data_IF_796915725497
#
_entry.id   IF_796915725497
#
_cell.length_a   1.000
_cell.length_b   1.000
_cell.length_c   1.000
_cell.angle_alpha   90.00
_cell.angle_beta   90.00
_cell.angle_gamma   90.00
#
_symmetry.space_group_name_H-M   'P 1'
#
loop_
_entity.id
_entity.type
_entity.pdbx_description
1 polymer ?
#
# COMPACT_ATOMS: atom_id res chain seq x y z
N UNK A 1 -1.00 -6.27 17.14
CA UNK A 1 -2.21 -6.74 15.65
C UNK A 1 -2.18 -8.37 15.55
N UNK A 2 -3.67 -8.20 15.67
CA UNK A 2 -4.28 -9.67 15.53
C UNK A 2 -4.97 -10.07 13.79
N UNK A 3 -4.06 -11.08 13.31
CA UNK A 3 -4.59 -11.34 11.92
C UNK A 3 -5.49 -12.91 12.25
N UNK A 4 -6.70 -13.00 12.14
CA UNK A 4 -7.51 -14.09 11.84
C UNK A 4 -7.74 -14.25 10.87
N UNK A 5 -8.04 -15.81 10.56
CA UNK A 5 -8.85 -16.52 9.39
C UNK A 5 -9.47 -16.17 9.08
N UNK A 6 -9.92 -16.01 7.58
CA UNK A 6 -11.74 -15.80 7.20
C UNK A 6 -12.53 -16.94 7.33
N UNK A 7 -11.64 -18.11 7.36
CA UNK A 7 -12.02 -19.70 7.95
C UNK A 7 -11.79 -20.60 8.82
N UNK A 8 -11.82 -21.57 8.99
CA UNK A 8 -11.19 -22.86 9.47
C UNK A 8 -10.00 -23.06 8.91
N UNK A 9 -10.10 -23.39 7.43
CA UNK A 9 -8.67 -24.10 6.82
C UNK A 9 -7.92 -22.94 6.56
N UNK A 10 -8.23 -21.33 6.77
CA UNK A 10 -7.24 -20.52 6.50
C UNK A 10 -6.31 -20.38 7.99
N UNK A 11 -7.54 -20.29 9.23
CA UNK A 11 -6.81 -20.67 10.34
C UNK A 11 -5.84 -21.78 10.79
N UNK A 12 -6.40 -23.16 9.65
CA UNK A 12 -4.87 -24.10 10.20
C UNK A 12 -3.99 -23.55 8.93
N UNK A 13 -4.44 -23.39 7.88
CA UNK A 13 -3.08 -22.88 7.26
C UNK A 13 -1.99 -21.65 7.94
N UNK A 14 -2.54 -20.63 8.46
CA UNK A 14 -1.80 -19.90 9.61
C UNK A 14 -0.86 -21.05 10.57
N UNK A 15 -1.41 -21.50 10.98
CA UNK A 15 -0.83 -22.51 12.09
C UNK A 15 0.28 -23.28 11.60
N UNK A 16 -0.08 -24.18 10.66
CA UNK A 16 0.99 -24.59 9.65
C UNK A 16 2.36 -23.99 8.99
N UNK A 17 1.97 -22.49 8.52
CA UNK A 17 2.56 -21.46 8.29
C UNK A 17 3.72 -20.92 9.27
N UNK A 18 2.72 -20.87 10.56
CA UNK A 18 3.79 -20.48 12.13
C UNK A 18 4.80 -21.34 11.94
N UNK A 19 4.33 -22.68 12.19
CA UNK A 19 4.81 -23.73 12.37
C UNK A 19 6.19 -24.15 11.74
N UNK A 20 6.15 -24.24 10.47
CA UNK A 20 7.02 -24.60 9.14
C UNK A 20 8.41 -23.02 9.38
N UNK A 21 8.01 -21.88 9.66
CA UNK A 21 8.64 -20.66 9.60
C UNK A 21 9.61 -20.58 10.59
N UNK A 22 9.07 -20.83 12.10
CA UNK A 22 9.49 -20.86 13.37
C UNK A 22 10.37 -19.53 13.57
N UNK A 23 9.53 -18.87 13.38
CA UNK A 23 9.93 -17.16 13.26
C UNK A 23 9.55 -17.23 14.91
N UNK A 24 10.74 -16.20 15.32
CA UNK A 24 10.77 -15.78 17.36
C UNK A 24 9.44 -14.88 17.60
N UNK A 25 8.81 -15.58 18.92
CA UNK A 25 7.21 -14.91 19.36
C UNK A 25 7.05 -13.48 19.33
N UNK A 26 8.42 -12.72 19.62
CA UNK A 26 8.03 -10.97 19.38
C UNK A 26 7.94 -10.70 18.07
N UNK A 27 8.05 -11.58 17.18
CA UNK A 27 7.72 -11.12 15.66
C UNK A 27 6.21 -11.62 15.84
N UNK A 28 6.30 -13.05 15.81
CA UNK A 28 4.45 -13.73 15.57
C UNK A 28 4.81 -14.82 16.38
N UNK A 29 3.45 -15.03 16.87
CA UNK A 29 3.09 -16.56 17.70
C UNK A 29 1.28 -16.40 17.19
N UNK A 30 0.59 -17.71 17.92
CA UNK A 30 -0.46 -18.04 17.85
C UNK A 30 -1.43 -17.10 18.96
N UNK A 31 -3.00 -16.67 18.86
CA UNK A 31 -3.52 -15.94 20.17
C UNK A 31 -4.53 -16.63 20.06
N UNK A 32 -4.80 -17.45 20.64
CA UNK A 32 -6.64 -18.21 20.95
C UNK A 32 -7.66 -16.97 20.88
N UNK A 33 -8.79 -17.34 20.19
CA UNK A 33 -9.93 -16.54 20.07
C UNK A 33 -10.40 -16.07 22.08
N UNK A 34 -10.10 -16.64 23.20
CA UNK A 34 -10.10 -16.46 24.37
C UNK A 34 -9.22 -15.30 24.97
N UNK A 35 -7.69 -15.65 24.80
CA UNK A 35 -6.97 -15.17 24.65
C UNK A 35 -7.03 -13.77 24.04
N UNK A 36 -7.70 -13.66 22.66
CA UNK A 36 -7.84 -12.32 22.00
C UNK A 36 -8.76 -11.20 23.09
N UNK A 37 -9.83 -12.64 23.47
CA UNK A 37 -11.00 -11.67 24.08
C UNK A 37 -10.76 -10.76 25.57
N UNK A 38 -9.74 -11.94 26.07
CA UNK A 38 -9.36 -11.33 27.83
C UNK A 38 -8.20 -10.75 27.45
N UNK A 39 -7.65 -10.50 27.17
CA UNK A 39 -5.87 -9.81 26.42
C UNK A 39 -6.18 -8.24 26.23
N UNK A 40 -7.48 -8.50 24.87
CA UNK A 40 -7.22 -7.73 23.81
C UNK A 40 -8.46 -6.95 23.59
N UNK A 41 -9.71 -6.97 24.45
CA UNK A 41 -11.13 -7.20 24.75
C UNK A 41 -11.75 -7.38 22.88
N UNK A 42 -10.98 -8.30 22.39
CA UNK A 42 -11.09 -8.98 20.81
C UNK A 42 -12.16 -9.89 20.82
N UNK A 43 -13.18 -9.86 20.84
CA UNK A 43 -14.04 -11.12 20.76
C UNK A 43 -14.36 -11.31 19.84
N UNK A 44 -13.66 -12.23 19.07
CA UNK A 44 -13.31 -12.66 17.47
C UNK A 44 -13.63 -14.19 17.79
N UNK A 45 -14.24 -14.62 16.38
CA UNK A 45 -14.71 -16.07 16.18
C UNK A 45 -14.05 -16.74 16.52
N UNK A 46 -12.55 -16.76 16.33
CA UNK A 46 -11.17 -17.79 15.65
C UNK A 46 -9.79 -17.19 16.07
N UNK A 47 -9.26 -17.72 16.36
CA UNK A 47 -7.83 -17.39 16.89
C UNK A 47 -7.06 -16.86 15.87
N UNK A 48 -5.75 -16.75 16.05
CA UNK A 48 -5.10 -16.03 14.52
C UNK A 48 -3.47 -16.04 14.78
N UNK A 49 -2.80 -15.49 14.01
CA UNK A 49 -1.82 -15.02 14.02
C UNK A 49 -1.42 -13.46 15.22
N UNK A 50 -0.65 -12.94 15.99
CA UNK A 50 -0.88 -12.32 16.83
C UNK A 50 1.00 -11.44 16.55
N UNK A 51 0.57 -10.31 16.09
CA UNK A 51 2.16 -9.70 15.65
C UNK A 51 2.33 -8.65 16.93
N UNK A 52 3.68 -9.11 17.77
CA UNK A 52 3.35 -7.55 19.36
C UNK A 52 3.45 -6.16 18.47
N UNK A 53 4.13 -6.19 18.06
CA UNK A 53 5.04 -5.21 17.54
C UNK A 53 3.88 -4.22 16.24
N UNK A 54 3.28 -5.00 15.49
CA UNK A 54 2.34 -4.89 14.61
C UNK A 54 1.08 -3.66 15.07
N UNK A 55 0.89 -2.62 14.53
CA UNK A 55 0.17 -1.39 15.00
C UNK A 55 -0.92 -0.66 13.55
N UNK A 56 -0.94 0.31 14.26
CA UNK A 56 -1.52 1.32 13.15
C UNK A 56 -0.85 3.13 13.46
N UNK A 57 -1.32 3.89 12.58
CA UNK A 57 -1.03 4.93 12.75
C UNK A 57 -1.90 5.88 11.36
N UNK A 58 -2.28 6.98 11.43
CA UNK A 58 -3.32 7.91 10.54
C UNK A 58 -1.64 8.13 9.84
N UNK A 59 -1.87 7.74 8.26
CA UNK A 59 -1.12 8.05 6.97
C UNK A 59 -0.49 9.33 6.98
N UNK A 60 -1.51 10.62 7.29
CA UNK A 60 -1.06 11.86 7.31
C UNK A 60 -0.85 12.55 8.07
N UNK A 61 -0.23 11.89 9.23
CA UNK A 61 0.59 11.91 10.53
C UNK A 61 1.85 11.73 10.41
N UNK A 62 2.25 10.48 9.70
CA UNK A 62 3.43 10.17 9.30
C UNK A 62 4.18 10.78 8.10
N UNK A 63 3.34 11.10 7.37
CA UNK A 63 3.93 12.08 6.75
C UNK A 63 4.47 13.49 6.74
N UNK A 64 3.68 13.75 7.05
CA UNK A 64 4.06 15.59 8.25
C UNK A 64 4.48 15.44 9.38
N UNK A 65 4.93 14.30 9.59
CA UNK A 65 6.09 13.90 10.94
C UNK A 65 7.75 13.73 9.76
N UNK A 66 7.42 13.23 9.20
CA UNK A 66 8.52 13.05 7.95
C UNK A 66 9.35 14.24 7.71
N UNK A 67 8.34 14.94 6.97
CA UNK A 67 8.41 16.24 6.30
C UNK A 67 9.06 17.15 7.69
N UNK A 68 8.58 17.29 8.46
CA UNK A 68 8.86 18.16 10.40
C UNK A 68 10.44 17.69 10.32
N UNK A 69 10.37 16.39 10.39
CA UNK A 69 12.05 16.03 10.22
C UNK A 69 12.72 16.00 9.22
N UNK A 70 12.62 16.07 8.26
CA UNK A 70 13.37 16.55 7.13
C UNK A 70 13.74 18.29 6.86
N UNK A 71 12.96 18.61 7.50
CA UNK A 71 13.56 20.47 7.76
C UNK A 71 13.91 21.16 6.53
N UNK A 72 14.82 21.72 6.69
CA UNK A 72 15.66 22.77 5.30
C UNK A 72 15.94 21.84 4.52
N UNK A 73 16.19 20.54 4.59
CA UNK A 73 16.52 19.10 3.72
C UNK A 73 15.63 18.66 2.27
N UNK A 74 14.17 19.63 2.53
CA UNK A 74 13.09 19.13 1.63
C UNK A 74 12.67 20.43 1.74
N UNK A 75 12.49 21.25 0.62
CA UNK A 75 11.59 22.37 0.36
C UNK A 75 10.29 21.75 -0.32
N UNK A 76 9.22 21.66 0.15
CA UNK A 76 7.97 21.46 0.05
C UNK A 76 7.10 22.30 -0.40
N UNK A 77 6.77 22.14 -2.20
CA UNK A 77 5.69 22.82 -2.94
C UNK A 77 4.48 22.37 -3.23
N UNK A 78 3.43 22.78 -1.95
CA UNK A 78 2.34 22.22 -2.51
C UNK A 78 1.07 23.01 -3.72
N UNK A 79 -0.02 22.56 -3.78
CA UNK A 79 -0.86 23.78 -4.72
C UNK A 79 0.02 23.37 -6.34
N UNK A 80 0.89 22.84 -6.41
CA UNK A 80 1.54 22.74 -7.71
C UNK A 80 1.30 21.45 -8.21
N UNK A 81 0.58 21.63 -9.70
CA UNK A 81 0.41 20.37 -10.14
C UNK A 81 1.25 20.22 -11.41
N UNK A 82 2.43 18.84 -11.70
CA UNK A 82 3.41 18.71 -12.55
C UNK A 82 2.65 17.99 -13.75
N UNK A 83 2.44 18.62 -14.75
CA UNK A 83 1.68 18.41 -16.14
C UNK A 83 2.54 17.78 -16.82
N UNK A 84 3.50 17.62 -16.74
CA UNK A 84 4.66 16.90 -17.97
C UNK A 84 6.18 16.95 -17.19
N UNK A 85 6.74 16.00 -17.57
CA UNK A 85 8.61 16.05 -17.17
C UNK A 85 8.93 16.24 -18.64
N UNK A 86 10.75 16.97 -18.85
CA UNK A 86 11.00 16.75 -19.74
C UNK A 86 12.92 16.48 -18.83
N UNK A 87 13.65 16.03 -20.13
CA UNK A 87 15.43 16.08 -19.64
C UNK A 87 15.85 16.96 -20.91
N UNK A 88 16.49 18.20 -20.24
CA UNK A 88 17.47 18.86 -21.14
C UNK A 88 18.21 19.20 -20.40
N UNK A 89 19.44 19.27 -21.38
CA UNK A 89 21.08 19.51 -20.38
C UNK A 89 21.30 18.96 -19.56
N UNK A 90 20.96 17.43 -19.50
CA UNK A 90 21.40 16.23 -18.28
C UNK A 90 20.53 16.69 -17.13
N UNK A 91 19.25 17.59 -17.06
CA UNK A 91 18.17 17.77 -16.51
C UNK A 91 17.22 17.26 -16.20
N UNK A 92 16.31 16.67 -15.21
CA UNK A 92 14.64 16.10 -15.40
C UNK A 92 14.38 17.72 -14.74
N UNK A 93 13.37 18.10 -15.26
CA UNK A 93 12.60 19.46 -15.46
C UNK A 93 10.72 19.00 -14.98
N UNK A 94 10.56 18.85 -14.35
CA UNK A 94 8.75 18.87 -13.71
C UNK A 94 8.32 20.40 -14.39
N UNK A 95 7.19 20.39 -14.88
CA UNK A 95 6.71 21.10 -15.99
C UNK A 95 5.37 21.11 -15.39
N UNK A 96 4.68 22.75 -15.45
CA UNK A 96 3.32 22.89 -14.53
C UNK A 96 2.73 22.60 -16.15
N UNK A 97 1.23 23.44 -16.41
CA UNK A 97 0.24 23.09 -17.26
C UNK A 97 0.58 24.74 -17.96
N UNK A 98 1.38 25.16 -17.89
CA UNK A 98 1.42 26.67 -18.78
C UNK A 98 2.77 26.19 -19.40
N UNK A 99 3.54 24.82 -19.76
CA UNK A 99 4.56 24.65 -19.13
C UNK A 99 6.00 25.58 -18.77
N UNK A 100 6.03 25.83 -17.44
CA UNK A 100 6.32 26.78 -16.74
C UNK A 100 7.46 25.54 -15.99
N UNK A 101 8.65 25.69 -15.83
CA UNK A 101 9.63 24.73 -15.02
C UNK A 101 9.23 25.29 -13.40
N UNK A 102 8.49 24.20 -13.09
CA UNK A 102 8.16 23.99 -11.64
C UNK A 102 9.40 23.31 -10.91
N UNK A 103 10.42 22.03 -10.81
CA UNK A 103 11.40 22.52 -10.63
C UNK A 103 12.47 21.68 -11.59
N UNK A 104 13.49 21.89 -11.08
CA UNK A 104 14.90 21.21 -12.18
C UNK A 104 15.70 20.13 -11.36
N UNK A 105 16.31 18.84 -11.71
CA UNK A 105 17.49 18.43 -10.86
C UNK A 105 17.77 17.45 -11.65
N UNK A 106 19.40 16.80 -11.42
CA UNK A 106 19.64 15.53 -12.11
C UNK A 106 19.03 14.25 -11.98
N UNK A 107 18.21 14.19 -10.77
CA UNK A 107 17.38 13.31 -10.42
C UNK A 107 16.01 13.24 -9.76
N UNK A 108 15.39 12.71 -11.02
CA UNK A 108 13.85 12.89 -10.81
C UNK A 108 13.17 11.59 -10.57
N UNK A 109 11.88 11.44 -9.06
CA UNK A 109 11.42 10.46 -8.77
C UNK A 109 10.07 10.64 -8.60
N UNK A 110 9.37 9.47 -10.09
CA UNK A 110 7.95 9.37 -9.32
C UNK A 110 7.52 8.60 -8.31
N UNK A 111 6.46 9.49 -7.51
CA UNK A 111 5.89 8.97 -6.22
C UNK A 111 4.79 9.32 -6.49
N UNK A 112 4.26 9.41 -7.74
CA UNK A 112 2.52 10.26 -7.39
C UNK A 112 1.75 8.64 -8.30
N UNK A 113 1.79 7.67 -7.66
CA UNK A 113 1.27 6.15 -7.94
C UNK A 113 0.46 6.61 -9.27
N UNK A 114 -0.66 6.20 -9.46
CA UNK A 114 -1.20 5.74 -10.98
C UNK A 114 -1.04 7.52 -11.55
N UNK A 115 -1.02 8.38 -11.49
CA UNK A 115 -0.61 9.39 -12.11
C UNK A 115 0.42 9.56 -12.91
N UNK A 116 1.44 8.68 -12.25
CA UNK A 116 2.81 8.29 -13.04
C UNK A 116 2.89 7.81 -14.27
N UNK A 117 1.71 7.07 -14.95
CA UNK A 117 1.40 6.80 -16.06
C UNK A 117 1.25 8.33 -17.08
N UNK A 118 0.61 9.38 -16.72
CA UNK A 118 0.28 10.24 -17.33
C UNK A 118 1.40 11.18 -17.50
N UNK A 119 2.87 11.38 -16.94
CA UNK A 119 3.70 11.99 -16.94
C UNK A 119 4.80 10.92 -18.10
N UNK A 120 4.71 9.70 -17.32
CA UNK A 120 5.73 8.79 -18.20
C UNK A 120 4.93 7.74 -18.79
N UNK A 121 4.45 7.57 -19.95
CA UNK A 121 3.41 6.16 -20.55
C UNK A 121 4.71 5.09 -20.67
N UNK A 122 4.25 3.71 -19.64
CA UNK A 122 5.16 2.77 -19.85
C UNK A 122 3.95 1.44 -20.24
N UNK A 123 4.60 1.13 -21.18
CA UNK A 123 3.30 -0.21 -20.90
C UNK A 123 3.21 -1.61 -20.45
N UNK A 124 4.85 -1.78 -19.09
CA UNK A 124 4.48 -3.24 -19.02
C UNK A 124 4.25 -2.93 -17.20
N UNK A 125 4.35 -1.19 -17.26
CA UNK A 125 3.84 -1.35 -15.30
C UNK A 125 2.75 -2.40 -15.00
N UNK A 126 1.93 -1.86 -15.69
CA UNK A 126 0.47 -3.03 -15.54
C UNK A 126 -0.37 -2.60 -14.26
N UNK A 127 -0.15 -1.41 -13.90
CA UNK A 127 -1.46 -0.90 -12.93
C UNK A 127 -2.47 -0.90 -12.54
N UNK A 128 -3.12 -1.08 -11.85
CA UNK A 128 -4.38 -0.57 -11.64
C UNK A 128 -4.98 -0.05 -10.86
N UNK A 129 -5.74 0.53 -10.86
CA UNK A 129 -6.60 1.65 -9.57
C UNK A 129 -7.58 0.81 -9.30
N UNK A 130 -7.29 0.71 -7.56
CA UNK A 130 -8.25 -0.39 -6.61
C UNK A 130 -9.13 1.06 -5.83
N UNK A 131 -9.81 1.23 -5.48
CA UNK A 131 -11.19 2.00 -4.69
C UNK A 131 -11.49 0.82 -3.92
N UNK A 132 -10.93 2.31 -2.68
CA UNK A 132 -11.25 1.49 -1.00
C UNK A 132 -12.37 2.94 -0.50
N UNK A 133 -13.33 2.04 0.45
CA UNK A 133 -14.00 2.96 1.19
C UNK A 133 -13.95 2.35 3.00
N UNK A 134 -13.39 3.21 3.96
CA UNK A 134 -13.55 3.18 5.07
C UNK A 134 -14.64 3.51 5.66
N UNK A 135 -15.06 2.94 6.71
CA UNK A 135 -16.48 3.16 7.30
C UNK A 135 -15.82 4.20 8.78
N UNK A 136 -16.08 5.30 9.49
CA UNK A 136 -16.02 5.80 10.43
C UNK A 136 -17.27 5.63 11.46
N UNK A 137 -17.45 5.08 12.34
CA UNK A 137 -18.34 4.75 13.49
C UNK A 137 -17.63 5.79 14.56
N UNK A 138 -18.88 6.42 14.76
CA UNK A 138 -18.46 7.73 15.94
C UNK A 138 -18.47 6.94 17.41
N UNK A 139 -18.03 7.63 18.13
CA UNK A 139 -18.27 7.42 19.81
C UNK A 139 -19.19 6.71 20.33
N UNK A 140 -19.88 7.78 20.41
CA UNK A 140 -21.17 7.15 20.70
C UNK A 140 -21.54 5.47 20.18
N UNK A 141 -21.72 5.48 19.30
CA UNK A 141 -22.03 4.31 18.74
C UNK A 141 -21.03 3.16 18.59
N UNK A 142 -19.83 3.48 18.60
CA UNK A 142 -18.70 2.19 19.31
C UNK A 142 -19.17 1.85 20.83
N UNK A 143 -19.71 3.00 21.51
CA UNK A 143 -19.95 2.67 23.13
C UNK A 143 -21.00 2.16 22.91
N UNK A 144 -22.08 1.94 22.27
CA UNK A 144 -23.60 1.56 22.31
C UNK A 144 -23.12 0.19 21.91
N UNK A 145 -22.05 -0.34 20.97
CA UNK A 145 -21.22 -1.87 20.68
C UNK A 145 -21.47 -2.56 22.01
N UNK A 146 -21.05 -1.64 23.33
CA UNK A 146 -20.49 -2.22 24.56
C UNK A 146 -19.50 -3.17 24.66
N UNK A 147 -18.81 -3.19 23.35
CA UNK A 147 -17.17 -3.32 23.13
C UNK A 147 -16.47 -2.99 22.42
N UNK A 148 -15.29 -2.88 22.33
CA UNK A 148 -14.14 -2.45 21.23
C UNK A 148 -13.26 -2.92 21.06
N UNK A 149 -12.09 -3.83 20.24
CA UNK A 149 -10.67 -4.33 20.77
C UNK A 149 -10.00 -3.19 20.82
N UNK A 150 -8.80 -3.29 21.60
CA UNK A 150 -7.74 -1.96 21.58
C UNK A 150 -6.59 -2.61 20.63
N UNK A 151 -6.25 -3.50 19.82
CA UNK A 151 -5.67 -3.80 18.75
C UNK A 151 -6.33 -4.11 17.87
N UNK A 152 -5.30 -3.56 16.67
CA UNK A 152 -5.47 -3.81 15.62
C UNK A 152 -6.35 -5.60 14.82
N UNK A 153 -7.30 -5.18 14.75
CA UNK A 153 -7.71 -7.08 13.79
C UNK A 153 -8.23 -6.86 12.66
N UNK A 154 -7.70 -8.22 11.89
CA UNK A 154 -7.94 -8.16 10.37
C UNK A 154 -7.83 -9.32 9.97
N UNK A 155 -8.85 -9.76 9.05
CA UNK A 155 -9.82 -10.91 8.83
C UNK A 155 -10.38 -10.49 7.24
N UNK A 156 -11.81 -11.10 7.45
CA UNK A 156 -12.15 -10.76 5.88
C UNK A 156 -12.17 -9.02 5.44
N UNK A 157 -12.14 -8.27 6.53
CA UNK A 157 -12.15 -6.61 6.51
C UNK A 157 -10.57 -6.77 7.76
N UNK A 158 -10.62 -5.25 8.05
CA UNK A 158 -10.15 -4.60 9.07
C UNK A 158 -11.01 -3.90 10.31
N UNK A 159 -10.57 -3.83 11.26
CA UNK A 159 -10.58 -2.43 12.17
C UNK A 159 -9.18 -2.10 13.14
N UNK A 160 -9.43 -0.66 13.40
CA UNK A 160 -8.37 -0.39 14.18
C UNK A 160 -9.10 -0.28 15.53
N UNK A 161 -8.15 -0.17 16.44
CA UNK A 161 -8.35 0.90 17.69
C UNK A 161 -8.89 2.06 17.80
N UNK A 162 -9.34 2.08 18.82
CA UNK A 162 -10.69 3.82 18.84
C UNK A 162 -9.48 4.46 19.10
N UNK A 163 -10.17 5.66 17.74
CA UNK A 163 -8.50 6.61 17.65
C UNK A 163 -8.61 8.02 19.31
N UNK A 164 -8.26 8.74 19.06
CA UNK A 164 -7.74 9.57 20.13
C UNK A 164 -9.42 10.26 20.24
N UNK A 165 -10.52 10.44 19.28
CA UNK A 165 -11.81 11.35 19.64
C UNK A 165 -12.82 9.92 19.78
N UNK A 166 -12.42 8.69 20.40
CA UNK A 166 -13.50 7.33 20.59
C UNK A 166 -14.07 7.15 19.35
N UNK A 167 -13.42 7.59 18.35
CA UNK A 167 -14.17 7.03 16.89
C UNK A 167 -13.62 5.87 16.80
N UNK A 168 -14.63 4.63 16.25
CA UNK A 168 -14.26 3.33 15.46
C UNK A 168 -13.80 3.35 13.95
N UNK A 169 -12.80 2.74 13.38
CA UNK A 169 -12.90 2.59 12.14
C UNK A 169 -12.25 1.28 11.48
N UNK A 170 -13.30 1.01 9.90
CA UNK A 170 -13.14 -0.13 9.97
C UNK A 170 -13.35 -0.45 8.09
N UNK A 171 -13.11 -1.54 7.60
CA UNK A 171 -12.87 -1.84 6.38
C UNK A 171 -11.94 -2.05 5.60
N UNK A 172 -11.55 -1.93 4.88
CA UNK A 172 -12.12 -1.16 3.36
C UNK A 172 -12.88 -2.18 2.63
N UNK A 173 -13.47 -1.33 1.39
CA UNK A 173 -13.82 -1.98 0.08
C UNK A 173 -12.29 -2.18 -0.46
N UNK A 174 -12.37 -3.13 -1.81
CA UNK A 174 -11.47 -3.25 -2.54
C UNK A 174 -12.35 -3.60 -3.75
N UNK A 175 -12.59 -2.36 -4.75
CA UNK A 175 -13.37 -2.25 -5.39
C UNK A 175 -12.85 -1.78 -6.81
N UNK A 176 -13.18 -2.27 -8.04
CA UNK A 176 -12.59 -1.45 -9.28
C UNK A 176 -12.77 0.20 -9.35
N UNK A 177 -11.98 0.76 -9.60
CA UNK A 177 -11.97 1.94 -9.87
C UNK A 177 -13.09 2.56 -10.84
N UNK A 178 -14.27 2.78 -10.65
CA UNK A 178 -14.98 2.99 -12.08
C UNK A 178 -15.89 4.39 -12.01
N UNK A 179 -15.16 5.03 -10.56
CA UNK A 179 -16.39 6.89 -10.69
C UNK A 179 -15.01 7.55 -9.32
N UNK A 180 -16.22 9.04 -9.15
CA UNK A 180 -15.78 9.76 -8.69
C UNK A 180 -15.61 8.99 -7.33
N UNK A 181 -14.16 10.02 -6.15
CA UNK A 181 -13.99 9.30 -4.85
C UNK A 181 -15.01 10.03 -3.86
N UNK A 182 -16.40 9.49 -4.12
CA UNK A 182 -17.53 9.70 -3.33
C UNK A 182 -17.72 8.46 -2.31
N UNK A 183 -18.48 8.64 -1.22
CA UNK A 183 -18.51 7.74 -0.30
C UNK A 183 -20.02 7.09 -0.91
N UNK A 184 -20.38 5.45 -0.34
CA UNK A 184 -21.13 5.19 -1.02
C UNK A 184 -22.01 4.25 0.49
N UNK A 185 -23.53 4.51 1.08
CA UNK A 185 -23.86 3.51 2.12
C UNK A 185 -23.80 2.15 2.04
N UNK A 186 -23.82 1.69 -0.04
CA UNK A 186 -24.05 0.04 0.24
C UNK A 186 -22.88 -0.22 0.34
N UNK A 187 -21.81 0.13 0.80
CA UNK A 187 -20.34 0.26 0.62
C UNK A 187 -20.39 0.28 2.23
N UNK A 188 -20.36 1.13 3.18
CA UNK A 188 -20.90 1.07 4.55
C UNK A 188 -21.61 -0.12 5.51
N UNK A 189 -22.57 -0.31 4.52
CA UNK A 189 -23.32 -1.55 4.86
C UNK A 189 -22.31 -3.04 4.64
N UNK A 190 -21.78 -3.26 3.51
CA UNK A 190 -20.70 -3.98 3.50
C UNK A 190 -19.71 -4.58 4.38
N UNK A 191 -18.84 -2.95 4.99
CA UNK A 191 -17.87 -3.01 6.10
C UNK A 191 -18.62 -3.30 6.92
N UNK A 192 -19.61 -2.86 7.42
CA UNK A 192 -20.65 -3.58 8.66
C UNK A 192 -20.89 -4.76 8.92
N UNK A 193 -21.14 -5.51 7.83
CA UNK A 193 -21.35 -7.04 7.80
C UNK A 193 -20.21 -7.94 7.93
N UNK A 194 -18.87 -7.22 7.45
CA UNK A 194 -17.77 -7.43 7.83
C UNK A 194 -17.13 -7.33 9.41
N UNK A 195 -17.60 -6.41 10.02
CA UNK A 195 -17.53 -6.31 10.89
C UNK A 195 -18.54 -6.91 12.05
N UNK A 196 -19.71 -7.45 12.08
CA UNK A 196 -20.25 -8.22 12.30
C UNK A 196 -19.96 -9.44 12.31
N UNK A 197 -19.56 -10.02 11.04
CA UNK A 197 -18.59 -11.43 11.07
C UNK A 197 -17.22 -11.43 11.78
N UNK A 198 -16.36 -10.39 12.09
CA UNK A 198 -15.38 -10.67 12.86
C UNK A 198 -15.19 -10.04 14.29
N UNK A 199 -16.74 -9.65 15.03
CA UNK A 199 -17.18 -9.34 16.24
C UNK A 199 -18.45 -9.82 16.52
N UNK A 200 -18.86 -10.91 16.20
CA UNK A 200 -20.04 -11.67 16.29
C UNK A 200 -21.22 -11.37 17.22
N UNK A 201 -20.48 -11.03 18.68
CA UNK A 201 -21.16 -10.42 20.10
C UNK A 201 -21.38 -9.23 19.34
N UNK A 202 -21.24 -8.23 18.80
CA UNK A 202 -21.72 -7.24 18.57
C UNK A 202 -22.31 -7.09 17.26
N UNK A 203 -22.96 -7.95 16.79
CA UNK A 203 -23.34 -8.27 15.35
C UNK A 203 -25.05 -7.83 15.52
N UNK A 204 -25.72 -7.92 16.22
CA UNK A 204 -26.68 -7.29 16.42
C UNK A 204 -27.15 -5.99 16.57
N UNK A 205 -25.92 -5.39 17.03
CA UNK A 205 -26.10 -3.88 17.59
C UNK A 205 -25.31 -2.92 16.84
N UNK A 206 -24.31 -3.75 15.74
CA UNK A 206 -24.18 -3.36 14.44
C UNK A 206 -25.31 -3.48 13.14
N UNK A 207 -25.71 -4.11 13.23
CA UNK A 207 -27.00 -4.04 12.25
C UNK A 207 -27.88 -3.21 12.49
N UNK A 208 -27.86 -2.55 13.57
CA UNK A 208 -29.04 -1.82 13.82
C UNK A 208 -28.51 -0.32 13.59
N UNK A 209 -27.83 0.11 12.83
CA UNK A 209 -26.52 1.18 12.51
C UNK A 209 -27.07 1.36 10.80
N UNK A 210 -27.65 2.37 11.13
CA UNK A 210 -27.83 2.98 9.96
C UNK A 210 -27.06 3.29 8.79
N UNK A 211 -26.48 2.60 7.67
CA UNK A 211 -25.20 3.05 6.82
C UNK A 211 -25.27 4.21 5.99
N UNK A 212 -26.60 4.58 5.81
CA UNK A 212 -26.98 6.08 5.34
C UNK A 212 -26.20 7.23 6.39
N UNK A 213 -26.66 6.90 7.48
CA UNK A 213 -26.16 8.09 8.85
C UNK A 213 -24.03 8.10 8.75
N UNK A 214 -23.91 7.35 8.18
CA UNK A 214 -22.30 6.65 8.27
C UNK A 214 -21.84 8.17 7.53
N UNK A 215 -20.44 8.33 7.67
CA UNK A 215 -19.48 8.92 7.49
C UNK A 215 -17.78 7.99 6.85
N UNK A 216 -17.12 8.00 6.11
CA UNK A 216 -15.99 7.32 5.72
C UNK A 216 -14.34 8.20 5.22
N UNK A 217 -13.62 7.33 4.58
CA UNK A 217 -12.94 8.21 3.83
C UNK A 217 -12.83 6.79 2.34
N UNK A 218 -13.00 7.69 1.44
CA UNK A 218 -12.89 6.59 0.08
C UNK A 218 -11.31 7.49 -0.48
N UNK A 219 -10.74 6.25 -0.82
CA UNK A 219 -9.18 6.52 -1.12
C UNK A 219 -8.96 5.39 -2.80
N UNK A 220 -7.76 5.76 -3.54
CA UNK A 220 -7.56 4.88 -4.54
C UNK A 220 -6.15 4.32 -4.32
N UNK A 221 -6.15 2.89 -4.42
CA UNK A 221 -4.64 2.10 -4.21
C UNK A 221 -4.36 2.40 -5.66
N UNK A 222 -3.10 1.95 -5.73
CA UNK A 222 -1.97 1.58 -7.19
C UNK A 222 -1.57 0.32 -6.89
N UNK A 223 -2.11 -0.69 -8.06
CA UNK A 223 -1.61 -2.02 -6.74
C UNK A 223 -1.14 -2.53 -8.76
N UNK A 224 0.43 -2.93 -9.15
CA UNK A 224 0.41 -3.72 -10.16
C UNK A 224 -0.14 -5.36 -10.08
N UNK A 225 -0.04 -6.24 -11.11
CA UNK A 225 -0.94 -7.34 -11.33
C UNK A 225 -0.17 -8.71 -9.98
N UNK A 226 1.28 -8.59 -9.86
CA UNK A 226 1.98 -9.61 -8.72
C UNK A 226 2.01 -8.71 -7.13
N UNK A 227 1.59 -7.79 -7.32
CA UNK A 227 0.93 -7.07 -5.81
C UNK A 227 2.60 -6.63 -5.61
N UNK A 228 3.61 -6.52 -5.58
CA UNK A 228 4.94 -6.40 -5.63
C UNK A 228 4.44 -4.33 -5.88
N UNK A 229 5.47 -3.77 -5.32
CA UNK A 229 5.78 -2.18 -5.71
C UNK A 229 6.17 -2.05 -6.74
N UNK A 230 6.96 -0.81 -7.26
CA UNK A 230 7.73 -0.73 -8.33
C UNK A 230 8.66 0.21 -7.82
N UNK A 231 9.58 -0.43 -7.24
CA UNK A 231 10.96 0.66 -6.16
C UNK A 231 12.08 0.62 -7.43
N UNK A 232 12.90 1.46 -7.78
CA UNK A 232 14.00 1.54 -8.29
C UNK A 232 14.27 2.49 -9.68
N UNK A 233 15.28 2.31 -10.28
CA UNK A 233 15.88 3.04 -11.74
C UNK A 233 14.57 2.55 -12.93
N UNK A 234 13.99 3.91 -13.72
CA UNK A 234 13.16 3.63 -14.54
C UNK A 234 13.70 2.74 -15.70
N UNK A 235 13.12 1.65 -16.37
CA UNK A 235 13.33 1.31 -17.86
C UNK A 235 13.05 2.48 -18.67
N UNK A 236 14.17 2.59 -19.74
CA UNK A 236 14.15 3.08 -21.17
C UNK A 236 13.41 1.45 -21.83
N UNK A 237 12.21 1.81 -21.65
CA UNK A 237 11.48 0.70 -22.19
C UNK A 237 11.50 0.93 -23.91
N UNK A 238 11.68 1.88 -25.03
CA UNK A 238 11.63 2.23 -25.86
C UNK A 238 13.13 1.89 -26.58
N UNK A 239 14.28 2.02 -26.01
CA UNK A 239 15.66 1.34 -26.41
C UNK A 239 15.51 -0.12 -26.09
N UNK A 240 14.65 -0.75 -24.86
CA UNK A 240 14.55 -2.43 -24.49
C UNK A 240 13.60 -2.82 -25.88
N UNK A 241 13.11 -2.00 -26.53
CA UNK A 241 11.56 -2.87 -27.22
C UNK A 241 13.06 -2.59 -28.65
N UNK A 242 13.69 -1.70 -29.00
CA UNK A 242 14.11 -2.04 -30.41
C UNK A 242 15.16 -2.92 -30.27
N UNK A 243 15.70 -3.54 -29.08
CA UNK A 243 16.82 -4.21 -28.95
C UNK A 243 16.16 -5.92 -28.24
N UNK A 244 14.91 -5.92 -28.99
CA UNK A 244 13.85 -7.09 -27.98
C UNK A 244 14.53 -7.97 -28.03
N UNK A 245 15.36 -8.49 -29.66
CA UNK A 245 15.74 -9.95 -29.92
C UNK A 245 17.02 -10.47 -28.95
N UNK A 246 18.15 -9.27 -28.65
CA UNK A 246 19.12 -9.37 -28.05
C UNK A 246 18.60 -9.35 -26.46
N UNK A 247 17.88 -8.85 -25.99
CA UNK A 247 17.27 -8.92 -24.37
C UNK A 247 16.50 -10.22 -24.58
N UNK A 248 16.18 -11.24 -24.98
CA UNK A 248 15.39 -12.81 -24.39
C UNK A 248 16.03 -13.13 -23.49
N UNK A 249 17.15 -13.18 -23.26
CA UNK A 249 18.06 -13.92 -21.96
C UNK A 249 18.58 -13.14 -20.90
N UNK A 250 18.41 -11.38 -20.88
CA UNK A 250 18.75 -11.03 -20.27
C UNK A 250 18.56 -10.85 -18.71
N UNK A 251 19.47 -9.81 -17.88
CA UNK A 251 18.92 -9.74 -16.60
C UNK A 251 18.52 -8.43 -16.59
N UNK A 252 18.04 -7.99 -15.15
CA UNK A 252 17.60 -6.72 -15.14
C UNK A 252 18.71 -5.54 -15.14
N UNK A 253 19.73 -5.92 -15.17
CA UNK A 253 21.17 -5.23 -14.88
C UNK A 253 21.33 -4.72 -16.41
N UNK A 254 20.52 -5.21 -17.25
CA UNK A 254 21.33 -5.12 -19.19
C UNK A 254 20.42 -4.56 -19.77
N UNK A 255 19.12 -4.39 -18.65
CA UNK A 255 18.29 -3.23 -19.50
C UNK A 255 18.53 -2.15 -19.27
N UNK A 256 18.05 -1.26 -20.86
CA UNK A 256 18.29 0.27 -20.62
C UNK A 256 17.75 0.63 -19.86
N UNK A 257 18.11 1.77 -19.04
CA UNK A 257 17.68 2.83 -17.88
C UNK A 257 18.01 4.06 -18.62
N UNK A 258 16.21 4.65 -17.95
CA UNK A 258 16.13 6.66 -17.74
C UNK A 258 17.37 6.74 -17.12
N UNK A 259 18.83 7.68 -17.41
CA UNK A 259 19.14 8.27 -16.20
C UNK A 259 18.61 9.07 -15.57
N UNK A 260 18.98 8.85 -14.16
CA UNK A 260 18.45 9.49 -13.02
C UNK A 260 17.47 9.54 -12.94
N UNK A 261 16.50 8.96 -13.26
CA UNK A 261 15.18 8.56 -13.38
C UNK A 261 14.32 7.71 -12.46
N UNK A 262 13.81 7.53 -11.54
CA UNK A 262 13.52 6.56 -10.36
C UNK A 262 11.67 6.34 -10.41
N UNK A 263 11.50 5.31 -9.82
CA UNK A 263 10.23 5.16 -8.87
C UNK A 263 9.62 4.86 -7.69
N UNK A 264 8.72 5.00 -7.00
CA UNK A 264 8.35 4.41 -5.97
C UNK A 264 7.15 4.47 -6.31
N UNK A 265 6.43 3.20 -6.65
CA UNK A 265 4.96 3.33 -7.29
C UNK A 265 4.12 1.90 -6.52
N UNK A 266 2.71 2.12 -6.66
CA UNK A 266 2.08 1.16 -6.63
C UNK A 266 2.48 -0.45 -5.68
N UNK A 267 2.35 0.62 -4.31
CA UNK A 267 2.72 0.06 -2.79
C UNK A 267 0.83 -0.49 -2.56
N UNK A 268 -0.15 -0.79 -3.16
CA UNK A 268 -1.50 -1.13 -2.86
C UNK A 268 -1.79 -1.27 -1.27
N UNK A 269 -2.35 -1.49 -0.90
CA UNK A 269 -2.76 -1.85 0.79
C UNK A 269 -1.60 -1.59 2.03
N UNK A 270 -0.50 -1.77 1.31
CA UNK A 270 0.87 -1.57 2.65
C UNK A 270 1.79 -0.58 2.01
N UNK A 271 1.32 0.57 2.27
CA UNK A 271 2.39 1.77 1.72
C UNK A 271 3.19 1.72 3.17
N UNK A 272 2.22 2.08 4.25
CA UNK A 272 3.17 2.03 5.28
C UNK A 272 4.44 1.23 5.53
N UNK A 273 4.27 -0.02 5.04
CA UNK A 273 5.26 -1.25 5.31
C UNK A 273 6.27 -1.16 4.03
N UNK A 274 6.08 -1.17 3.14
CA UNK A 274 7.22 -0.39 1.71
C UNK A 274 7.80 0.72 2.01
N UNK A 275 7.28 1.77 2.63
CA UNK A 275 8.03 3.17 1.95
C UNK A 275 8.99 3.69 2.48
N UNK A 276 9.17 2.93 3.72
CA UNK A 276 10.53 3.59 4.27
C UNK A 276 11.52 2.18 3.62
N UNK A 277 11.14 0.87 3.48
CA UNK A 277 12.69 0.45 2.60
C UNK A 277 12.20 0.78 1.30
N UNK A 278 11.85 0.46 0.71
CA UNK A 278 11.64 1.85 -0.97
C UNK A 278 12.08 2.89 -0.49
N UNK A 279 12.49 3.33 0.18
CA UNK A 279 13.30 4.44 0.43
C UNK A 279 14.83 4.71 0.25
N UNK A 280 14.80 3.59 1.21
CA UNK A 280 16.27 3.30 1.50
C UNK A 280 17.15 2.71 0.79
N UNK A 281 15.90 1.66 -0.43
CA UNK A 281 16.68 1.19 -1.91
C UNK A 281 16.46 2.12 -2.67
N UNK A 282 15.87 3.21 -3.09
CA UNK A 282 16.19 4.37 -3.74
C UNK A 282 17.29 5.36 -3.42
N UNK A 283 17.60 5.60 -1.98
CA UNK A 283 18.42 5.86 -1.27
C UNK A 283 19.42 5.65 -2.11
N UNK A 284 19.54 4.48 -1.56
CA UNK A 284 21.42 3.18 -1.89
C UNK A 284 21.73 2.89 -3.30
N UNK A 285 20.13 3.26 -4.32
CA UNK A 285 20.85 3.74 -6.13
C UNK A 285 20.51 4.58 -6.61
N UNK A 286 20.55 5.27 -5.72
CA UNK A 286 20.67 6.96 -6.22
C UNK A 286 22.18 7.47 -5.69
N UNK A 287 22.79 6.90 -4.63
CA UNK A 287 24.11 7.16 -4.13
C UNK A 287 25.03 5.92 -4.81
N UNK A 288 24.81 5.16 -5.36
CA UNK A 288 25.86 3.95 -5.58
C UNK A 288 26.13 3.02 -4.49
N UNK A 289 25.04 3.24 -3.49
CA UNK A 289 25.76 2.56 -2.41
C UNK A 289 25.55 0.65 -2.81
N UNK A 290 25.89 -0.16 -1.45
CA UNK A 290 25.80 -1.28 -1.09
C UNK A 290 23.63 -1.59 -1.14
N UNK A 291 22.66 -2.67 -1.48
CA UNK A 291 21.56 -2.63 -1.28
C UNK A 291 21.31 -2.86 0.29
N UNK A 292 20.16 -2.20 0.44
CA UNK A 292 19.39 -3.09 1.98
C UNK A 292 18.63 -4.03 1.85
N UNK A 293 18.84 -4.81 0.70
CA UNK A 293 18.19 -5.91 0.70
C UNK A 293 18.89 -6.82 -0.68
N UNK A 294 18.65 -8.15 -0.73
CA UNK A 294 18.99 -9.56 -1.58
C UNK A 294 19.17 -8.64 -2.74
N UNK A 295 20.03 -9.15 -3.91
CA UNK A 295 19.63 -8.56 -4.97
C UNK A 295 18.29 -9.27 -6.06
N UNK A 296 17.99 -10.37 -5.38
CA UNK A 296 16.69 -11.13 -5.91
C UNK A 296 15.55 -10.29 -5.26
N UNK A 297 15.46 -9.86 -4.39
CA UNK A 297 14.70 -9.09 -3.62
C UNK A 297 14.35 -7.48 -4.00
N UNK A 298 15.25 -6.89 -4.44
CA UNK A 298 15.85 -6.02 -4.85
C UNK A 298 15.26 -6.41 -6.44
N UNK A 299 15.39 -7.30 -7.52
CA UNK A 299 15.01 -7.15 -8.26
C UNK A 299 13.13 -7.77 -8.68
N UNK A 300 12.51 -8.22 -7.60
CA UNK A 300 11.34 -8.12 -7.61
C UNK A 300 10.43 -7.25 -7.24
N UNK A 301 11.17 -5.86 -6.82
CA UNK A 301 10.23 -4.52 -6.98
C UNK A 301 11.02 -3.73 -8.29
N UNK A 302 12.06 -4.33 -8.85
CA UNK A 302 12.77 -3.49 -10.22
C UNK A 302 11.18 -2.94 -10.68
N UNK A 303 11.20 -1.46 -11.32
CA UNK A 303 10.33 -0.99 -12.51
C UNK A 303 10.19 -1.70 -13.90
N UNK A 304 11.95 -2.45 -14.22
CA UNK A 304 11.45 -2.82 -15.20
C UNK A 304 11.65 -4.60 -15.29
N UNK A 305 11.20 -5.11 -14.22
CA UNK A 305 10.96 -6.63 -13.92
C UNK A 305 9.67 -6.95 -14.97
N UNK A 306 8.72 -6.58 -15.08
CA UNK A 306 7.46 -6.94 -16.28
C UNK A 306 7.86 -6.63 -17.47
N UNK A 307 8.34 -5.44 -18.02
CA UNK A 307 8.90 -5.40 -19.02
C UNK A 307 9.83 -6.97 -19.09
N UNK A 308 11.09 -7.12 -18.46
CA UNK A 308 12.12 -8.35 -18.55
C UNK A 308 11.38 -9.47 -19.09
N UNK A 309 10.42 -9.66 -18.33
CA UNK A 309 9.14 -10.81 -18.57
C UNK A 309 8.55 -10.88 -19.51
N UNK A 310 8.16 -9.51 -20.20
CA UNK A 310 7.53 -9.65 -21.47
C UNK A 310 8.43 -9.77 -22.64
N UNK A 311 9.86 -9.37 -22.78
CA UNK A 311 10.89 -9.24 -23.12
C UNK A 311 11.73 -11.11 -23.81
N UNK A 312 11.41 -11.92 -22.70
CA UNK A 312 11.76 -13.09 -22.69
C UNK A 312 10.46 -14.06 -22.96
N UNK A 313 9.51 -13.62 -22.91
CA UNK A 313 8.12 -14.55 -23.92
C UNK A 313 7.90 -13.75 -25.05
N UNK A 314 8.40 -13.07 -25.49
CA UNK A 314 8.47 -12.34 -27.13
C UNK A 314 6.58 -11.89 -26.76
N UNK A 315 6.64 -10.89 -25.71
CA UNK A 315 5.11 -10.61 -25.63
C UNK A 315 5.46 -8.76 -25.75
N UNK A 316 5.87 -8.65 -26.32
CA UNK A 316 6.31 -6.79 -26.79
C UNK A 316 5.08 -5.90 -27.71
N UNK A 317 3.89 -6.55 -27.42
CA UNK A 317 3.03 -5.72 -27.52
C UNK A 317 1.96 -5.67 -27.31
#
# INVERSE_FOLDING_TARGET
>A
MLQIGEDEAEGEAQRAALAAMGLPEGFVRWMSAEEAAAAHHAGVPRGGLWFPQGGWVAPPDICAAQLAQAGAAVTARFGCRVAAIARVDGQWQALGQDGEVLASAPVLVLANAHEAQQLLPQQHWTMRRVRGQLTTLGSAQVDALGGWPDCVVTGAGYLLPRAADGAGRVGSSYDADEGPLVEQPAVHAANLARLSGMLPRQADAVAAIDPAALSGYVGVRTVTHNRLPLVGQVPDEAAALAQAASLRGAHLRDLPRMPGLYAALAYGSRGLTWAALGAELLASQIEGEPLPLESDLADAVDPARLLLRALRHGQTG
#
